data_IF_587485526857
#
_entry.id   IF_587485526857
#
_cell.length_a   1.000
_cell.length_b   1.000
_cell.length_c   1.000
_cell.angle_alpha   90.00
_cell.angle_beta   90.00
_cell.angle_gamma   90.00
#
_symmetry.space_group_name_H-M   'P 1'
#
loop_
_entity.id
_entity.type
_entity.pdbx_description
1 polymer ?
#
# COMPACT_ATOMS: atom_id res chain seq x y z
N UNK A 1 38.84 19.39 -49.58
CA UNK A 1 38.69 19.06 -48.23
C UNK A 1 37.06 18.57 -47.84
N UNK A 2 36.71 18.14 -46.88
CA UNK A 2 35.39 17.76 -45.93
C UNK A 2 35.00 16.13 -46.64
N UNK A 3 35.59 15.24 -46.11
CA UNK A 3 35.43 14.06 -45.80
C UNK A 3 33.58 13.65 -45.04
N UNK A 4 32.12 13.47 -45.92
CA UNK A 4 31.59 13.07 -45.85
C UNK A 4 31.72 11.68 -45.03
N UNK A 5 31.22 11.92 -43.24
CA UNK A 5 31.21 10.83 -42.62
C UNK A 5 29.97 9.93 -42.68
N UNK A 6 30.52 8.69 -42.62
CA UNK A 6 28.87 7.65 -43.19
C UNK A 6 27.97 7.78 -41.90
N UNK A 7 26.45 8.13 -42.08
CA UNK A 7 25.09 8.47 -41.42
C UNK A 7 24.91 7.04 -40.89
N UNK A 8 25.95 6.02 -40.65
CA UNK A 8 25.40 4.41 -39.95
C UNK A 8 26.18 4.62 -38.63
N UNK A 9 27.17 5.26 -38.04
CA UNK A 9 27.12 5.53 -36.66
C UNK A 9 26.60 6.12 -35.45
N UNK A 10 25.70 6.63 -35.78
CA UNK A 10 24.28 6.90 -34.50
C UNK A 10 23.31 5.97 -34.65
N UNK A 11 23.28 5.18 -34.86
CA UNK A 11 22.50 3.95 -34.37
C UNK A 11 22.65 2.74 -33.39
N UNK A 12 24.05 3.06 -32.81
CA UNK A 12 24.25 2.17 -31.76
C UNK A 12 24.46 2.69 -29.82
N UNK A 13 23.90 4.08 -29.56
CA UNK A 13 23.90 4.53 -28.38
C UNK A 13 22.48 4.92 -27.52
N UNK A 14 21.32 4.06 -28.56
CA UNK A 14 20.14 4.77 -27.46
C UNK A 14 19.51 3.54 -26.70
N UNK A 15 19.87 2.22 -27.12
CA UNK A 15 19.33 0.96 -26.49
C UNK A 15 19.96 0.49 -24.87
N UNK A 16 20.46 1.42 -24.14
CA UNK A 16 20.95 0.41 -22.77
C UNK A 16 21.10 2.04 -21.71
N UNK A 17 19.58 2.43 -21.64
CA UNK A 17 18.77 2.81 -20.54
C UNK A 17 18.45 1.57 -19.88
N UNK A 18 18.60 1.17 -18.86
CA UNK A 18 17.76 0.02 -17.81
C UNK A 18 16.57 0.61 -17.69
N UNK A 19 15.74 0.22 -18.42
CA UNK A 19 14.15 0.38 -18.53
C UNK A 19 13.96 0.49 -16.64
N UNK A 20 13.88 1.23 -16.08
CA UNK A 20 13.05 1.16 -14.64
C UNK A 20 11.65 0.72 -15.26
N UNK A 21 11.71 -0.94 -15.00
CA UNK A 21 10.14 -1.21 -14.60
C UNK A 21 9.43 -0.49 -13.78
N UNK A 22 8.46 0.21 -13.55
CA UNK A 22 7.43 0.42 -12.61
C UNK A 22 7.26 -0.56 -12.08
N UNK A 23 7.83 -0.71 -10.71
CA UNK A 23 6.60 -2.17 -9.97
C UNK A 23 5.53 -2.19 -9.99
N UNK A 24 4.43 -2.01 -10.97
CA UNK A 24 2.78 -1.72 -10.74
C UNK A 24 2.35 -2.33 -9.00
N UNK A 25 2.55 -1.88 -8.24
CA UNK A 25 1.36 -2.31 -7.02
C UNK A 25 0.40 -3.67 -7.54
N UNK A 26 0.72 -4.59 -7.07
CA UNK A 26 -0.31 -5.75 -7.15
C UNK A 26 -1.88 -4.98 -7.05
N UNK A 27 -1.76 -4.55 -6.25
CA UNK A 27 -3.36 -4.42 -5.62
C UNK A 27 -3.28 -2.25 -5.41
N UNK A 28 -4.45 -1.97 -6.11
CA UNK A 28 -4.55 -0.44 -6.30
C UNK A 28 -5.28 0.13 -4.85
N UNK A 29 -4.69 1.28 -4.86
CA UNK A 29 -4.85 1.60 -3.67
C UNK A 29 -6.16 1.77 -3.16
N UNK A 30 -7.25 1.66 -3.81
CA UNK A 30 -8.44 1.96 -3.85
C UNK A 30 -9.19 0.41 -2.86
N UNK A 31 -8.49 -0.72 -3.47
CA UNK A 31 -9.13 -1.77 -3.09
C UNK A 31 -8.70 -2.32 -1.42
N UNK A 32 -7.16 -1.80 -1.38
CA UNK A 32 -6.72 -1.75 -0.13
C UNK A 32 -7.72 -0.77 1.19
N UNK A 33 -8.05 -0.13 0.76
CA UNK A 33 -9.05 0.51 1.83
C UNK A 33 -10.08 0.01 1.83
N UNK A 34 -11.34 -0.79 0.73
CA UNK A 34 -12.11 -1.18 1.00
C UNK A 34 -11.91 -2.42 1.48
N UNK A 35 -11.08 -2.93 1.66
CA UNK A 35 -10.38 -4.79 2.10
C UNK A 35 -10.31 -4.41 3.80
N UNK A 36 -9.28 -3.36 3.87
CA UNK A 36 -9.15 -2.86 5.42
C UNK A 36 -10.66 -2.70 5.86
N UNK A 37 -11.66 -1.88 5.39
CA UNK A 37 -12.82 -1.10 6.25
C UNK A 37 -13.95 -2.32 5.72
N UNK A 38 -13.76 -3.49 5.65
CA UNK A 38 -14.45 -4.50 5.46
C UNK A 38 -14.17 -6.01 6.41
N UNK A 39 -12.85 -6.05 6.38
CA UNK A 39 -11.95 -6.75 7.31
C UNK A 39 -12.13 -6.53 8.73
N UNK A 40 -12.18 -5.29 9.05
CA UNK A 40 -12.18 -3.94 10.36
C UNK A 40 -13.78 -4.65 11.10
N UNK A 41 -15.07 -4.29 10.11
CA UNK A 41 -16.12 -4.29 10.36
C UNK A 41 -16.60 -5.90 11.08
N UNK A 42 -16.05 -6.51 9.98
CA UNK A 42 -16.13 -7.88 10.04
C UNK A 42 -15.38 -8.52 11.53
N UNK A 43 -14.36 -8.28 11.66
CA UNK A 43 -13.90 -8.97 12.81
C UNK A 43 -14.39 -8.12 14.16
N UNK A 44 -14.71 -7.23 14.09
CA UNK A 44 -15.05 -6.12 15.17
C UNK A 44 -16.52 -7.11 15.66
N UNK A 45 -17.61 -7.27 14.58
CA UNK A 45 -18.64 -7.84 14.93
C UNK A 45 -18.28 -9.49 15.24
N UNK A 46 -17.42 -9.87 14.86
CA UNK A 46 -16.69 -11.07 15.38
C UNK A 46 -16.06 -11.25 16.65
N UNK A 47 -15.51 -10.31 16.79
CA UNK A 47 -14.87 -10.70 18.54
C UNK A 47 -15.94 -9.72 19.56
N UNK A 48 -17.04 -8.68 19.00
CA UNK A 48 -18.35 -8.98 19.96
C UNK A 48 -19.11 -9.89 20.27
N UNK A 49 -19.20 -10.48 19.14
CA UNK A 49 -20.00 -12.15 19.05
C UNK A 49 -19.13 -13.04 20.21
N UNK A 50 -18.07 -13.48 20.15
CA UNK A 50 -16.54 -13.96 21.08
C UNK A 50 -17.05 -13.63 22.50
N UNK A 51 -17.22 -12.04 22.83
CA UNK A 51 -17.09 -11.83 24.16
C UNK A 51 -18.49 -11.37 24.66
N UNK A 52 -19.91 -11.47 24.07
CA UNK A 52 -21.11 -11.20 24.38
C UNK A 52 -21.09 -11.88 25.12
N UNK A 53 -21.26 -13.27 25.22
CA UNK A 53 -21.32 -14.42 26.43
C UNK A 53 -20.23 -14.24 27.67
N UNK A 54 -19.55 -13.61 27.77
CA UNK A 54 -18.48 -13.68 28.80
C UNK A 54 -18.53 -12.22 29.64
N UNK A 55 -18.59 -10.92 29.12
CA UNK A 55 -18.36 -10.00 29.02
C UNK A 55 -19.54 -8.66 29.17
N UNK A 56 -20.35 -9.29 28.44
CA UNK A 56 -21.84 -8.37 28.23
C UNK A 56 -21.43 -7.59 27.20
N UNK A 57 -22.55 -6.98 26.69
CA UNK A 57 -22.87 -6.05 25.50
C UNK A 57 -22.20 -4.96 25.25
N UNK A 58 -22.07 -4.23 26.62
CA UNK A 58 -21.06 -2.87 26.52
C UNK A 58 -19.36 -3.31 26.11
N UNK A 59 -19.29 -4.05 26.95
CA UNK A 59 -17.72 -4.39 27.37
C UNK A 59 -17.67 -5.00 25.42
N UNK A 60 -18.12 -6.01 25.02
CA UNK A 60 -17.89 -6.53 23.56
C UNK A 60 -17.78 -5.44 22.86
N UNK A 61 -19.02 -4.43 22.57
CA UNK A 61 -18.56 -3.09 22.17
C UNK A 61 -17.97 -2.20 21.72
N UNK A 62 -16.96 -2.42 23.26
CA UNK A 62 -15.93 -1.64 23.80
C UNK A 62 -14.46 -2.01 23.09
N UNK A 63 -14.58 -3.37 23.40
CA UNK A 63 -13.17 -4.06 22.90
C UNK A 63 -13.38 -4.37 21.31
N UNK A 64 -14.59 -4.27 20.39
CA UNK A 64 -14.65 -4.76 19.02
C UNK A 64 -14.44 -3.27 18.36
N UNK A 65 -14.58 -2.16 19.30
CA UNK A 65 -14.30 -0.98 18.33
C UNK A 65 -13.21 -0.60 18.61
N UNK A 66 -12.19 -1.45 19.81
CA UNK A 66 -10.76 -1.20 20.46
C UNK A 66 -10.35 -1.92 18.79
N UNK A 67 -10.41 -3.09 19.19
CA UNK A 67 -9.62 -3.72 17.65
C UNK A 67 -9.93 -3.38 16.78
N UNK A 68 -11.09 -2.68 15.82
CA UNK A 68 -10.84 -1.96 14.75
C UNK A 68 -10.18 -0.24 14.62
N UNK A 69 -10.33 0.20 15.60
CA UNK A 69 -9.09 1.34 16.04
C UNK A 69 -7.94 1.10 15.51
N UNK A 70 -7.45 -0.21 16.70
CA UNK A 70 -5.71 -1.09 16.79
C UNK A 70 -5.67 -1.31 14.73
N UNK A 71 -6.61 -1.99 14.35
CA UNK A 71 -6.33 -2.59 12.66
C UNK A 71 -6.25 -0.84 11.75
N UNK A 72 -7.13 0.17 12.36
CA UNK A 72 -6.68 1.36 11.31
C UNK A 72 -5.32 2.06 11.77
N UNK A 73 -5.12 2.19 13.57
CA UNK A 73 -3.67 2.57 13.56
C UNK A 73 -2.41 1.33 12.90
N UNK A 74 -2.88 0.34 12.65
CA UNK A 74 -1.57 -0.59 11.76
C UNK A 74 -1.34 0.23 10.40
N UNK A 75 -2.65 -0.35 9.94
CA UNK A 75 -2.53 0.11 8.49
C UNK A 75 -2.05 2.06 7.97
N UNK A 76 -2.57 2.72 9.39
CA UNK A 76 -2.21 4.27 9.03
C UNK A 76 -0.80 4.10 8.61
N UNK A 77 -0.17 3.83 10.22
CA UNK A 77 1.07 3.30 10.26
C UNK A 77 1.74 2.78 9.45
N UNK A 78 1.17 2.25 8.67
CA UNK A 78 2.28 1.20 7.68
C UNK A 78 2.04 2.05 6.06
N UNK A 79 0.97 2.70 6.09
CA UNK A 79 0.73 3.96 4.52
C UNK A 79 1.77 4.85 4.78
N UNK A 80 1.91 5.85 6.03
CA UNK A 80 2.20 6.63 6.29
C UNK A 80 4.13 6.42 6.53
N UNK A 81 4.40 5.06 6.33
CA UNK A 81 5.82 4.45 6.28
C UNK A 81 5.90 4.47 5.08
N UNK A 82 5.35 3.63 4.26
CA UNK A 82 4.98 4.01 3.05
C UNK A 82 4.96 4.93 1.99
N UNK A 83 4.69 6.17 2.69
CA UNK A 83 4.69 7.06 1.81
C UNK A 83 6.37 8.24 2.21
N UNK A 84 6.57 7.60 3.77
CA UNK A 84 7.76 8.32 4.07
C UNK A 84 8.71 8.02 3.49
N UNK A 85 9.30 6.52 3.08
CA UNK A 85 10.29 5.93 2.19
C UNK A 85 9.85 6.35 0.71
N UNK A 86 9.05 6.52 0.40
CA UNK A 86 8.84 6.70 -1.10
C UNK A 86 9.27 8.22 -1.17
N UNK A 87 9.08 9.32 -0.30
CA UNK A 87 9.27 11.02 -0.42
C UNK A 87 11.02 11.00 -0.10
N UNK A 88 11.77 10.34 0.44
CA UNK A 88 13.30 10.11 0.28
C UNK A 88 13.75 9.97 -0.74
N UNK A 89 13.12 9.43 -2.04
CA UNK A 89 13.61 8.85 -3.20
C UNK A 89 13.60 9.50 -3.83
N UNK A 90 13.08 10.72 -4.06
CA UNK A 90 13.20 12.05 -5.20
C UNK A 90 13.67 13.58 -4.97
N UNK A 91 14.69 13.51 -3.77
CA UNK A 91 15.45 14.77 -3.38
C UNK A 91 16.73 14.25 -4.08
#
# INVERSE_FOLDING_TARGET
MARKKPRRAQKKNAKNKSAYVPVEPWIKKRNGFLYIGLLSVALAVFTGWQLYPTEGLGRAILWGLGFAAAIWAIFGVSLAFNQWTRGRRQR
#
